data_IF_248855748882
#
_entry.id   IF_248855748882
#
_cell.length_a   1.000
_cell.length_b   1.000
_cell.length_c   1.000
_cell.angle_alpha   90.00
_cell.angle_beta   90.00
_cell.angle_gamma   90.00
#
_symmetry.space_group_name_H-M   'P 1'
#
loop_
_entity.id
_entity.type
_entity.pdbx_description
1 polymer ?
#
# COMPACT_ATOMS: atom_id res chain seq x y z
N UNK A 1 30.14 -3.95 15.69
CA UNK A 1 28.98 -2.95 17.13
C UNK A 1 28.14 -3.70 17.60
N UNK A 2 28.20 -4.07 18.72
CA UNK A 2 27.12 -5.11 19.45
C UNK A 2 26.20 -4.30 19.93
N UNK A 3 25.89 -3.48 20.09
CA UNK A 3 24.66 -2.68 20.47
C UNK A 3 24.06 -1.56 19.49
N UNK A 4 24.21 -2.12 18.75
CA UNK A 4 23.51 -1.40 17.22
C UNK A 4 22.35 -1.76 16.98
N UNK A 5 20.82 -1.22 16.62
CA UNK A 5 19.83 -1.45 15.91
C UNK A 5 19.67 -0.94 14.36
N UNK A 6 19.75 -2.41 14.03
CA UNK A 6 19.93 -2.42 12.06
C UNK A 6 18.60 -2.05 12.06
N UNK A 7 18.26 -1.69 11.19
CA UNK A 7 16.34 -1.57 10.33
C UNK A 7 16.87 -2.07 9.23
N UNK A 8 15.69 -3.46 8.46
CA UNK A 8 16.17 -3.58 7.25
C UNK A 8 14.81 -3.56 6.83
N UNK A 9 15.01 -2.69 5.87
CA UNK A 9 13.75 -2.29 4.71
C UNK A 9 13.48 -2.97 3.45
N UNK A 10 14.40 -3.95 3.30
CA UNK A 10 14.16 -5.16 2.25
C UNK A 10 14.61 -6.30 2.31
N UNK A 11 14.06 -7.13 1.69
CA UNK A 11 13.64 -8.59 2.17
C UNK A 11 15.58 -9.39 1.06
N UNK A 12 16.21 -8.56 1.17
CA UNK A 12 17.21 -9.12 0.45
C UNK A 12 18.39 -10.46 1.41
N UNK A 13 18.57 -11.45 0.09
CA UNK A 13 19.02 -12.71 0.84
C UNK A 13 20.47 -12.33 1.28
N UNK A 14 21.21 -11.60 0.56
CA UNK A 14 22.72 -11.07 1.11
C UNK A 14 22.51 -10.43 2.70
N UNK A 15 20.88 -10.17 2.85
CA UNK A 15 21.25 -9.93 4.90
C UNK A 15 20.77 -11.39 5.60
N UNK A 16 20.43 -12.40 5.36
CA UNK A 16 20.61 -13.94 5.56
C UNK A 16 21.83 -14.37 5.48
N UNK A 17 22.79 -14.09 4.72
CA UNK A 17 23.99 -14.81 4.40
C UNK A 17 25.60 -14.07 5.24
N UNK A 18 25.00 -12.45 5.07
CA UNK A 18 26.22 -12.09 5.02
C UNK A 18 26.29 -10.96 6.50
N UNK A 19 25.03 -10.43 6.80
CA UNK A 19 24.70 -9.57 8.02
C UNK A 19 25.11 -10.25 9.15
N UNK A 20 26.20 -11.04 9.73
CA UNK A 20 27.08 -10.37 11.17
C UNK A 20 25.57 -10.35 11.95
N UNK A 21 25.87 -11.37 12.95
CA UNK A 21 25.50 -11.87 14.41
C UNK A 21 25.82 -10.41 15.21
N UNK A 22 26.02 -8.76 14.89
CA UNK A 22 26.49 -8.56 15.67
C UNK A 22 25.15 -7.01 15.62
N UNK A 23 24.83 -6.98 17.07
CA UNK A 23 23.30 -6.04 17.21
C UNK A 23 22.17 -6.50 16.93
N UNK A 24 21.12 -6.04 17.17
CA UNK A 24 19.52 -6.46 17.14
C UNK A 24 19.10 -5.81 15.49
N UNK A 25 18.25 -7.10 14.93
CA UNK A 25 18.07 -6.78 13.74
C UNK A 25 16.56 -6.60 13.84
N UNK A 26 16.53 -5.49 13.29
CA UNK A 26 14.82 -4.98 12.91
C UNK A 26 14.09 -4.76 11.73
N UNK A 27 13.20 -5.68 11.11
CA UNK A 27 12.30 -5.31 10.01
C UNK A 27 11.84 -4.46 9.80
N UNK A 28 12.02 -3.45 8.90
CA UNK A 28 10.74 -2.70 8.32
C UNK A 28 10.06 -2.55 6.83
N UNK A 29 9.13 -2.92 6.38
CA UNK A 29 8.99 -3.10 5.15
C UNK A 29 9.17 -1.77 4.71
N UNK A 30 9.74 -1.83 3.51
CA UNK A 30 9.34 -0.04 2.65
C UNK A 30 8.33 0.00 1.79
N UNK A 31 7.53 -1.17 1.54
CA UNK A 31 6.03 -1.21 1.37
C UNK A 31 4.77 -1.33 2.08
N UNK A 32 3.33 -0.99 2.12
CA UNK A 32 2.70 -1.19 2.59
C UNK A 32 1.89 -2.28 2.15
N UNK A 33 1.96 -2.74 0.92
CA UNK A 33 1.20 -3.63 0.27
C UNK A 33 1.94 -5.41 0.42
N UNK A 34 0.98 -6.18 0.81
CA UNK A 34 1.28 -7.30 0.91
C UNK A 34 1.17 -8.06 -0.57
N UNK A 35 2.26 -8.53 -1.09
CA UNK A 35 2.41 -9.25 -2.36
C UNK A 35 3.29 -10.36 -2.02
N UNK A 36 2.75 -10.90 -0.60
CA UNK A 36 2.93 -12.62 -0.29
C UNK A 36 4.67 -12.17 0.03
N UNK A 37 5.24 -11.14 0.27
CA UNK A 37 6.64 -10.66 0.94
C UNK A 37 6.96 -10.37 1.72
N UNK A 38 5.92 -10.37 2.47
CA UNK A 38 5.96 -10.73 4.12
C UNK A 38 5.46 -11.29 4.99
N UNK A 39 6.35 -12.46 4.72
CA UNK A 39 5.67 -14.31 5.09
C UNK A 39 6.23 -14.10 6.48
N UNK A 40 6.04 -15.36 7.32
CA UNK A 40 6.81 -15.56 8.84
C UNK A 40 8.60 -15.98 8.30
N UNK A 41 8.29 -17.07 7.49
CA UNK A 41 9.84 -17.73 7.14
C UNK A 41 10.71 -16.14 6.50
N UNK A 42 9.86 -15.18 5.78
CA UNK A 42 10.81 -13.97 5.44
C UNK A 42 11.27 -12.91 6.81
N UNK A 43 10.39 -12.93 7.45
CA UNK A 43 10.99 -12.00 8.93
C UNK A 43 11.33 -12.77 10.12
N UNK A 44 10.98 -14.16 9.84
CA UNK A 44 11.49 -14.69 11.35
C UNK A 44 13.15 -14.84 11.81
N UNK A 45 14.10 -14.54 10.67
CA UNK A 45 15.40 -14.22 11.47
C UNK A 45 15.82 -12.68 11.79
N UNK A 46 14.54 -12.04 12.00
CA UNK A 46 15.08 -11.00 12.38
C UNK A 46 14.60 -10.95 14.31
N UNK A 47 15.07 -10.10 14.84
CA UNK A 47 14.87 -10.19 16.20
C UNK A 47 13.60 -9.13 16.51
N UNK A 48 13.15 -8.65 15.74
CA UNK A 48 11.85 -7.41 15.69
C UNK A 48 11.30 -7.23 14.44
N UNK A 49 10.38 -7.14 14.28
CA UNK A 49 9.39 -6.82 12.88
C UNK A 49 8.19 -5.74 13.43
N UNK A 50 8.62 -5.03 12.92
CA UNK A 50 7.81 -3.28 12.86
C UNK A 50 6.86 -3.46 11.51
N UNK A 51 5.60 -3.54 11.72
CA UNK A 51 4.56 -3.43 11.11
C UNK A 51 3.66 -2.18 10.76
N UNK A 52 2.46 -1.82 9.84
CA UNK A 52 2.05 -0.78 9.76
C UNK A 52 0.72 -0.84 10.76
N UNK A 53 -0.05 -1.92 10.89
CA UNK A 53 -1.23 -2.18 11.72
C UNK A 53 -1.39 -3.64 11.92
N UNK A 54 -2.87 -3.87 12.72
CA UNK A 54 -2.68 -5.22 13.23
C UNK A 54 -3.16 -6.48 11.99
N UNK A 55 -3.64 -6.41 10.73
CA UNK A 55 -3.43 -7.56 10.04
C UNK A 55 -2.16 -7.85 9.65
N UNK A 56 -1.25 -7.35 9.98
CA UNK A 56 -0.03 -7.67 9.80
C UNK A 56 0.88 -8.59 10.84
N UNK A 57 0.67 -8.19 12.01
CA UNK A 57 0.15 -8.90 12.80
C UNK A 57 -0.53 -10.36 13.03
N UNK A 58 -1.45 -10.16 12.59
CA UNK A 58 -2.35 -11.58 12.48
C UNK A 58 -1.76 -12.02 11.57
N UNK A 59 -1.48 -12.03 10.35
CA UNK A 59 -0.77 -12.79 9.50
C UNK A 59 0.65 -13.11 9.87
N UNK A 60 1.46 -12.87 10.36
CA UNK A 60 2.74 -13.15 10.78
C UNK A 60 2.95 -14.20 11.97
N UNK A 61 1.86 -14.14 12.81
CA UNK A 61 1.56 -14.78 13.95
C UNK A 61 1.08 -16.57 13.08
N UNK A 62 -0.20 -15.92 12.30
CA UNK A 62 -0.23 -17.53 11.80
C UNK A 62 0.73 -17.89 11.31
N UNK A 63 1.82 -17.40 10.41
CA UNK A 63 2.98 -17.68 9.46
C UNK A 63 4.01 -18.31 11.30
N UNK A 64 3.25 -18.41 12.29
CA UNK A 64 4.20 -18.55 13.38
C UNK A 64 5.51 -17.75 14.17
N UNK A 65 5.59 -16.54 13.64
CA UNK A 65 6.38 -15.22 13.99
C UNK A 65 5.97 -14.83 15.34
N UNK A 66 6.39 -15.29 16.71
CA UNK A 66 6.15 -14.66 17.80
C UNK A 66 5.55 -13.76 18.21
N UNK A 67 4.64 -13.23 18.42
CA UNK A 67 4.02 -12.20 18.93
C UNK A 67 4.64 -10.93 19.83
N UNK A 68 5.63 -11.50 20.62
CA UNK A 68 6.35 -10.53 21.28
C UNK A 68 7.67 -10.02 20.50
N UNK A 69 7.76 -10.52 19.08
CA UNK A 69 8.54 -9.69 18.09
C UNK A 69 8.11 -9.04 17.01
N UNK A 70 6.53 -8.36 17.39
CA UNK A 70 5.86 -7.88 16.56
C UNK A 70 5.42 -6.26 17.06
N UNK A 71 5.96 -5.24 16.21
CA UNK A 71 5.42 -3.82 16.93
C UNK A 71 4.45 -3.27 15.82
N UNK A 72 3.45 -2.93 16.20
CA UNK A 72 2.43 -1.84 15.86
C UNK A 72 3.26 -0.23 15.57
N UNK A 73 3.35 0.63 14.73
CA UNK A 73 4.37 1.44 14.09
C UNK A 73 3.76 2.16 13.55
N UNK A 74 2.62 1.85 12.28
CA UNK A 74 2.29 2.84 11.49
C UNK A 74 3.52 2.46 9.70
N UNK A 75 3.43 3.59 9.29
CA UNK A 75 3.70 4.03 8.23
C UNK A 75 4.32 5.13 7.63
N UNK A 76 5.66 5.51 8.38
CA UNK A 76 6.36 7.12 8.62
C UNK A 76 6.27 7.62 7.16
N UNK A 77 6.71 6.74 5.84
CA UNK A 77 6.68 7.79 4.79
C UNK A 77 4.84 8.42 4.27
N UNK A 78 4.18 8.16 5.17
CA UNK A 78 2.80 9.05 4.86
C UNK A 78 2.85 9.87 5.63
N UNK A 79 3.10 10.11 6.75
CA UNK A 79 3.36 11.33 7.57
C UNK A 79 3.15 12.82 7.01
N UNK A 80 4.25 12.71 6.27
CA UNK A 80 4.22 13.94 5.41
C UNK A 80 3.04 14.51 4.85
N UNK A 81 2.13 13.38 4.39
CA UNK A 81 0.89 13.44 3.82
C UNK A 81 -0.48 14.03 4.79
N UNK A 82 -0.38 13.64 5.93
CA UNK A 82 -1.25 14.05 6.63
C UNK A 82 -1.25 15.64 7.31
N UNK A 83 -0.01 16.21 6.60
CA UNK A 83 -0.51 17.62 7.22
C UNK A 83 0.42 18.50 5.91
N UNK A 84 0.18 17.82 4.63
CA UNK A 84 -0.18 18.75 3.47
C UNK A 84 -1.43 19.26 3.29
N UNK A 85 -1.51 20.33 2.91
CA UNK A 85 -3.25 20.85 2.30
C UNK A 85 -3.29 20.57 0.82
N UNK A 86 -4.61 20.18 0.96
CA UNK A 86 -4.81 19.58 -0.78
C UNK A 86 -4.65 21.21 -1.61
N UNK A 87 -4.34 20.83 -2.86
CA UNK A 87 -3.77 21.46 -3.95
C UNK A 87 -5.43 22.76 -3.71
N UNK A 88 -5.46 23.70 -4.37
CA UNK A 88 -6.99 24.56 -4.24
C UNK A 88 -8.08 23.68 -5.34
N UNK A 89 -8.82 23.61 -5.31
CA UNK A 89 -10.06 23.25 -5.44
C UNK A 89 -10.11 23.41 -7.24
N UNK A 90 -9.67 22.02 -7.48
CA UNK A 90 -9.65 22.32 -9.55
C UNK A 90 -11.17 21.81 -9.89
N UNK A 91 -11.50 22.76 -10.47
CA UNK A 91 -13.34 23.12 -11.59
C UNK A 91 -12.86 21.39 -12.65
N UNK A 92 -12.22 20.56 -12.33
CA UNK A 92 -12.30 19.04 -13.43
C UNK A 92 -11.93 18.09 -12.20
N UNK A 93 -12.16 17.52 -12.30
CA UNK A 93 -12.02 15.50 -11.25
C UNK A 93 -11.07 15.14 -12.04
N UNK A 94 -10.10 14.92 -11.20
CA UNK A 94 -8.60 14.28 -11.22
C UNK A 94 -8.82 12.88 -10.80
N UNK A 95 -8.52 12.14 -12.11
CA UNK A 95 -8.29 10.79 -11.48
C UNK A 95 -6.80 10.15 -11.76
N UNK A 96 -6.60 9.74 -11.30
CA UNK A 96 -4.83 8.79 -11.45
C UNK A 96 -5.06 7.29 -11.08
N UNK A 97 -4.53 6.83 -12.65
CA UNK A 97 -4.21 5.65 -12.94
C UNK A 97 -2.97 5.29 -12.52
N UNK A 98 -2.53 4.21 -10.98
CA UNK A 98 -1.58 4.13 -10.58
C UNK A 98 -1.27 2.36 -10.46
N UNK A 99 -1.38 1.91 -11.55
CA UNK A 99 -0.72 0.20 -11.48
C UNK A 99 0.17 -0.31 -10.54
N UNK A 100 0.35 -1.15 -10.30
CA UNK A 100 1.40 -2.02 -9.71
C UNK A 100 2.37 -2.43 -10.57
N UNK A 101 3.71 -2.83 -10.96
CA UNK A 101 4.69 -3.26 -11.31
C UNK A 101 4.40 -4.98 -11.09
N UNK A 102 3.65 -5.81 -11.91
CA UNK A 102 3.64 -7.09 -11.62
C UNK A 102 3.40 -8.15 -12.74
N UNK A 103 3.92 -9.12 -13.43
CA UNK A 103 3.97 -9.50 -14.39
C UNK A 103 2.69 -10.48 -14.46
N UNK A 104 1.66 -10.66 -13.74
CA UNK A 104 0.84 -11.64 -13.54
C UNK A 104 -0.71 -10.66 -13.00
N UNK A 105 -0.43 -9.75 -11.93
CA UNK A 105 -1.25 -9.00 -10.98
C UNK A 105 -1.38 -7.49 -11.01
N UNK A 106 -1.59 -7.38 -12.35
CA UNK A 106 -1.66 -6.39 -12.46
C UNK A 106 -2.22 -5.81 -14.11
N UNK A 107 -2.77 -4.81 -13.86
CA UNK A 107 -3.89 -4.08 -15.09
C UNK A 107 -2.81 -3.37 -16.19
N UNK A 108 -1.87 -2.80 -15.82
CA UNK A 108 -0.95 -3.03 -17.37
C UNK A 108 -0.34 -4.16 -17.29
N UNK A 109 -0.10 -3.87 -18.73
CA UNK A 109 -0.20 -2.72 -19.80
C UNK A 109 -1.65 -2.99 -20.22
N UNK A 110 -2.67 -4.10 -20.26
CA UNK A 110 -3.95 -3.70 -20.83
C UNK A 110 -4.87 -2.92 -20.39
N UNK A 111 -4.60 -2.08 -19.48
CA UNK A 111 -5.24 -0.47 -19.46
C UNK A 111 -5.12 0.45 -20.00
N UNK A 112 -4.20 0.08 -21.17
CA UNK A 112 -3.82 1.41 -21.61
C UNK A 112 -4.90 1.68 -22.67
N UNK A 113 -5.49 0.52 -23.49
CA UNK A 113 -6.19 0.62 -24.48
C UNK A 113 -7.39 1.51 -23.95
N UNK A 114 -7.80 2.11 -22.88
CA UNK A 114 -9.07 3.05 -22.48
C UNK A 114 -8.29 4.06 -21.98
N UNK A 115 -6.78 4.85 -21.84
CA UNK A 115 -6.82 5.55 -21.70
C UNK A 115 -6.64 6.91 -22.34
N UNK A 116 -7.57 6.71 -24.03
CA UNK A 116 -7.73 7.57 -24.63
C UNK A 116 -9.11 7.82 -24.69
N UNK A 117 -10.11 6.88 -23.86
CA UNK A 117 -11.74 6.84 -23.90
C UNK A 117 -12.13 7.82 -22.43
N UNK A 118 -11.76 8.45 -21.94
CA UNK A 118 -12.19 8.91 -21.05
C UNK A 118 -12.92 10.28 -21.15
N UNK A 119 -13.98 10.53 -20.79
CA UNK A 119 -14.78 11.85 -21.38
C UNK A 119 -13.65 13.16 -20.37
N UNK A 120 -14.44 14.47 -21.48
CA UNK A 120 -13.42 15.68 -21.72
C UNK A 120 -13.49 16.27 -20.46
N UNK A 121 -14.68 16.04 -19.39
CA UNK A 121 -14.91 16.73 -17.76
C UNK A 121 -13.76 15.80 -17.30
N UNK A 122 -12.98 14.59 -17.14
CA UNK A 122 -12.31 13.82 -16.34
C UNK A 122 -10.91 14.59 -16.78
N UNK A 123 -9.98 15.28 -16.22
CA UNK A 123 -8.76 15.48 -16.02
C UNK A 123 -8.21 13.90 -15.33
N UNK A 124 -6.83 13.12 -15.94
CA UNK A 124 -6.28 11.72 -15.87
C UNK A 124 -5.14 11.91 -15.98
N UNK A 125 -4.55 11.38 -14.98
CA UNK A 125 -2.78 10.79 -14.86
C UNK A 125 -2.42 9.77 -14.85
N UNK A 126 -1.64 9.69 -15.51
CA UNK A 126 -0.83 8.21 -15.01
C UNK A 126 0.84 8.57 -14.15
N UNK A 127 0.54 7.49 -13.33
CA UNK A 127 1.73 7.71 -12.59
C UNK A 127 2.28 5.69 -13.09
N UNK A 128 2.93 5.26 -13.45
CA UNK A 128 3.17 3.80 -13.42
C UNK A 128 4.68 3.46 -12.53
N UNK A 129 5.04 2.70 -12.55
CA UNK A 129 6.53 2.26 -11.46
C UNK A 129 7.83 2.96 -12.11
N UNK A 130 8.66 3.21 -11.08
CA UNK A 130 9.73 3.50 -11.56
C UNK A 130 10.26 3.10 -12.70
N UNK A 131 10.73 1.15 -13.04
CA UNK A 131 11.02 0.16 -13.79
C UNK A 131 10.42 1.38 -15.73
N UNK A 132 9.41 1.09 -15.47
CA UNK A 132 8.28 1.66 -16.61
C UNK A 132 8.85 2.98 -16.94
N UNK A 133 9.26 3.88 -16.07
CA UNK A 133 9.20 5.62 -16.49
C UNK A 133 10.58 5.85 -17.23
N UNK A 134 11.27 6.75 -17.98
CA UNK A 134 12.43 6.96 -18.25
C UNK A 134 12.83 7.72 -17.28
N UNK A 135 12.11 8.46 -16.72
CA UNK A 135 12.56 9.71 -15.76
C UNK A 135 11.67 9.45 -14.69
N UNK A 136 11.81 8.75 -13.34
CA UNK A 136 11.08 8.09 -12.66
C UNK A 136 10.69 9.40 -11.39
N UNK A 137 9.31 9.65 -11.16
CA UNK A 137 9.13 10.76 -10.56
C UNK A 137 8.14 10.13 -9.21
N UNK A 138 8.31 10.60 -8.11
CA UNK A 138 7.64 10.09 -6.64
C UNK A 138 6.33 10.19 -6.86
N UNK A 139 5.28 9.37 -6.81
CA UNK A 139 3.95 8.96 -6.91
C UNK A 139 3.00 9.99 -5.97
N UNK A 140 3.67 10.89 -5.60
CA UNK A 140 3.03 11.27 -3.98
C UNK A 140 2.47 12.83 -4.51
N UNK A 141 2.67 13.80 -5.54
CA UNK A 141 2.60 14.92 -5.50
C UNK A 141 0.86 14.78 -6.69
N UNK A 142 0.75 13.55 -7.84
CA UNK A 142 -0.35 13.18 -8.11
C UNK A 142 -1.29 12.05 -7.29
N UNK A 143 -0.57 11.74 -5.91
CA UNK A 143 -1.76 11.11 -5.17
C UNK A 143 -2.55 12.23 -4.65
N UNK A 144 -1.86 13.26 -3.83
CA UNK A 144 -2.51 14.33 -3.29
C UNK A 144 -3.51 15.43 -4.41
N UNK A 145 -2.79 15.31 -5.43
CA UNK A 145 -3.67 16.11 -6.45
C UNK A 145 -5.20 15.30 -6.83
N UNK A 146 -5.20 13.83 -6.68
CA UNK A 146 -6.30 13.31 -7.66
C UNK A 146 -7.52 13.20 -6.49
N UNK A 147 -8.75 13.08 -6.88
CA UNK A 147 -10.04 13.04 -6.37
C UNK A 147 -10.67 11.14 -6.26
N UNK A 148 -9.93 10.68 -7.27
CA UNK A 148 -10.36 8.88 -7.47
C UNK A 148 -8.84 8.46 -7.79
N UNK A 149 -8.48 7.45 -7.39
CA UNK A 149 -7.41 6.91 -7.93
C UNK A 149 -7.58 5.40 -8.46
N UNK A 150 -7.06 4.83 -10.10
CA UNK A 150 -7.54 3.88 -10.46
C UNK A 150 -6.38 2.91 -10.38
N UNK A 151 -6.12 1.68 -9.69
CA UNK A 151 -5.24 0.79 -9.37
C UNK A 151 -5.93 -0.43 -8.94
N UNK A 152 -4.44 -1.46 -8.23
CA UNK A 152 -4.50 -3.05 -8.80
C UNK A 152 -4.21 -3.19 -7.33
N UNK A 153 -3.06 -3.77 -7.44
CA UNK A 153 -2.44 -4.62 -5.92
C UNK A 153 -1.18 -3.48 -5.75
N UNK A 154 -1.02 -2.32 -5.99
CA UNK A 154 0.02 -1.61 -5.53
C UNK A 154 -0.33 -1.12 -4.14
N UNK A 155 0.77 -0.56 -3.49
CA UNK A 155 0.90 0.13 -2.53
C UNK A 155 -0.39 1.87 -2.02
N UNK A 156 -0.35 2.29 -3.34
CA UNK A 156 -0.97 3.31 -3.56
C UNK A 156 -2.27 2.92 -2.79
N UNK A 157 -3.22 2.02 -3.51
CA UNK A 157 -4.35 1.59 -2.81
C UNK A 157 -4.74 1.83 -1.29
N UNK A 158 -3.60 1.30 -0.32
CA UNK A 158 -4.06 1.83 1.05
C UNK A 158 -3.56 3.43 1.16
N UNK A 159 -2.36 3.70 0.76
CA UNK A 159 -2.44 5.31 0.38
C UNK A 159 -2.91 5.99 0.38
N UNK A 160 -3.99 5.91 -0.62
CA UNK A 160 -5.18 6.99 -1.21
C UNK A 160 -5.71 6.38 -0.40
N UNK A 161 -6.64 5.83 0.20
CA UNK A 161 -7.14 5.27 1.42
C UNK A 161 -7.21 5.74 2.83
N UNK A 162 -6.27 5.99 3.02
CA UNK A 162 -5.47 6.51 4.21
C UNK A 162 -5.97 7.66 3.93
N UNK A 163 -5.64 8.61 2.93
CA UNK A 163 -6.21 10.09 2.94
C UNK A 163 -7.15 10.46 2.09
N UNK A 164 -8.31 9.57 2.23
CA UNK A 164 -9.89 9.97 2.09
C UNK A 164 -10.12 9.34 0.43
N UNK A 165 -9.54 9.02 0.02
CA UNK A 165 -9.43 8.95 -1.65
C UNK A 165 -10.07 7.70 -2.05
N UNK A 166 -11.04 7.73 -2.57
CA UNK A 166 -11.65 6.17 -3.49
C UNK A 166 -10.90 5.75 -4.39
N UNK A 167 -11.22 4.06 -4.25
CA UNK A 167 -10.13 3.61 -4.81
C UNK A 167 -11.17 3.00 -6.07
N UNK A 168 -11.00 2.53 -7.06
CA UNK A 168 -11.61 1.80 -8.50
C UNK A 168 -10.70 1.00 -8.52
N UNK A 169 -10.84 -0.55 -8.46
CA UNK A 169 -10.12 -1.92 -9.15
C UNK A 169 -10.72 -2.31 -11.09
N UNK A 170 -9.91 -2.12 -11.24
CA UNK A 170 -10.27 -2.92 -12.64
C UNK A 170 -10.54 -4.20 -12.71
N UNK A 171 -11.41 -5.05 -11.99
CA UNK A 171 -11.55 -6.06 -11.82
C UNK A 171 -11.57 -7.02 -13.18
N UNK A 172 -12.21 -6.83 -14.18
CA UNK A 172 -11.88 -7.41 -15.50
C UNK A 172 -11.00 -7.57 -15.77
N UNK A 173 -9.57 -7.26 -15.73
CA UNK A 173 -8.19 -7.13 -16.24
C UNK A 173 -7.30 -7.99 -15.07
N UNK A 174 -8.14 -8.01 -13.84
CA UNK A 174 -6.84 -8.66 -12.85
C UNK A 174 -7.25 -9.37 -11.90
N UNK A 175 -8.85 -9.58 -11.52
CA UNK A 175 -8.98 -9.73 -10.48
C UNK A 175 -8.50 -11.65 -10.47
N UNK A 176 -9.43 -12.33 -11.44
CA UNK A 176 -8.75 -13.69 -11.63
C UNK A 176 -7.36 -13.68 -11.14
N UNK A 177 -6.34 -13.28 -11.96
CA UNK A 177 -4.66 -13.39 -11.68
C UNK A 177 -4.66 -13.25 -9.90
N UNK A 178 -5.32 -12.11 -9.20
CA UNK A 178 -4.47 -12.03 -7.91
C UNK A 178 -5.32 -12.98 -7.19
N UNK A 179 -7.11 -13.28 -6.93
CA UNK A 179 -7.14 -14.37 -6.58
C UNK A 179 -6.88 -15.78 -6.65
N UNK A 180 -6.01 -16.20 -7.97
CA UNK A 180 -5.22 -17.34 -8.51
C UNK A 180 -4.33 -17.24 -7.83
N UNK A 181 -3.30 -16.55 -8.49
CA UNK A 181 -2.00 -16.44 -8.14
C UNK A 181 -1.45 -16.63 -6.79
N UNK A 182 -2.24 -15.22 -5.80
CA UNK A 182 -1.86 -14.87 -4.33
C UNK A 182 -3.27 -15.18 -3.32
N UNK A 183 -3.36 -16.21 -3.24
CA UNK A 183 -4.86 -15.90 -2.54
C UNK A 183 -5.29 -15.96 -1.39
N UNK A 184 -3.94 -16.01 -0.44
CA UNK A 184 -3.87 -15.87 0.64
C UNK A 184 -3.21 -14.51 1.35
N UNK A 185 -2.98 -13.91 -0.14
CA UNK A 185 -2.69 -12.33 0.64
C UNK A 185 -3.62 -11.17 0.51
N UNK A 186 -3.02 -9.94 1.30
CA UNK A 186 -4.11 -8.64 1.46
C UNK A 186 -5.16 -8.03 0.02
N UNK A 187 -4.21 -8.43 -0.91
CA UNK A 187 -5.07 -8.08 -2.63
C UNK A 187 -6.01 -8.89 -2.64
N UNK A 188 -5.97 -10.46 -2.40
CA UNK A 188 -6.89 -11.50 -2.70
C UNK A 188 -7.77 -11.01 -1.85
N UNK A 189 -7.74 -10.70 -0.74
CA UNK A 189 -8.74 -10.56 -0.12
C UNK A 189 -9.84 -9.37 -0.51
N UNK A 190 -9.20 -7.94 -1.01
CA UNK A 190 -9.66 -6.88 -1.26
C UNK A 190 -10.88 -7.67 -2.31
N UNK A 191 -10.16 -8.06 -3.24
CA UNK A 191 -10.91 -8.55 -4.62
C UNK A 191 -12.09 -9.51 -4.57
N UNK A 192 -11.71 -10.92 -3.29
CA UNK A 192 -12.70 -11.58 -3.29
C UNK A 192 -13.73 -11.07 -2.08
N UNK A 193 -13.68 -10.21 -1.26
CA UNK A 193 -14.75 -9.58 0.04
C UNK A 193 -15.61 -8.47 -1.18
N UNK A 194 -15.16 -7.75 -2.26
CA UNK A 194 -15.41 -6.74 -2.55
C UNK A 194 -15.12 -5.69 -2.06
N UNK A 195 -13.19 -5.18 -1.74
CA UNK A 195 -13.44 -4.18 -0.20
C UNK A 195 -13.03 -2.56 -1.83
N UNK A 196 -13.48 -1.89 -0.87
CA UNK A 196 -13.60 -0.41 -2.47
C UNK A 196 -14.48 -0.93 -3.67
N UNK A 197 -14.55 0.16 -4.68
CA UNK A 197 -15.18 -0.13 -5.77
C UNK A 197 -14.17 -0.90 -6.57
N UNK A 198 -15.46 -1.87 -7.03
CA UNK A 198 -14.96 -2.89 -8.18
C UNK A 198 -15.58 -2.67 -9.79
N UNK A 199 -14.96 -2.17 -10.86
CA UNK A 199 -15.51 -1.98 -12.03
C UNK A 199 -15.10 -3.70 -12.55
N UNK A 200 -15.98 -3.96 -13.26
CA UNK A 200 -15.85 -5.26 -14.17
C UNK A 200 -16.22 -5.01 -15.67
N UNK A 201 -16.17 -3.59 -15.86
CA UNK A 201 -16.32 -3.03 -17.74
C UNK A 201 -15.27 -1.49 -17.25
N UNK A 202 -15.23 -1.29 -18.57
CA UNK A 202 -14.72 0.33 -18.72
C UNK A 202 -15.96 0.91 -18.08
N UNK A 203 -17.12 0.45 -19.09
CA UNK A 203 -18.20 1.83 -18.80
C UNK A 203 -18.71 2.05 -17.25
N UNK A 204 -18.98 1.00 -16.90
CA UNK A 204 -18.84 0.79 -15.26
C UNK A 204 -17.86 1.46 -14.30
N UNK A 205 -16.59 1.55 -15.07
CA UNK A 205 -15.68 2.30 -13.92
C UNK A 205 -15.71 3.91 -14.79
N UNK A 206 -16.61 4.35 -15.53
CA UNK A 206 -16.97 5.56 -15.78
C UNK A 206 -17.85 5.90 -14.62
N UNK A 207 -18.69 4.78 -14.08
CA UNK A 207 -19.89 5.23 -14.06
C UNK A 207 -19.55 5.28 -12.17
N UNK A 208 -18.55 4.41 -12.07
CA UNK A 208 -18.10 4.27 -10.34
C UNK A 208 -17.42 5.93 -9.94
N UNK A 209 -16.58 5.97 -10.78
CA UNK A 209 -15.57 7.49 -10.72
C UNK A 209 -16.78 8.55 -10.58
N UNK A 210 -17.86 9.04 -11.38
CA UNK A 210 -19.17 9.71 -10.84
C UNK A 210 -19.48 9.37 -9.37
N UNK A 211 -19.80 8.25 -9.04
CA UNK A 211 -20.08 7.75 -8.00
C UNK A 211 -19.32 8.22 -6.60
N UNK A 212 -18.06 7.99 -6.71
CA UNK A 212 -17.34 8.09 -5.86
C UNK A 212 -17.24 9.20 -5.27
N UNK A 213 -17.13 10.53 -6.30
CA UNK A 213 -17.67 12.17 -6.24
C UNK A 213 -18.34 12.60 -4.72
N UNK A 214 -19.43 11.57 -4.92
CA UNK A 214 -20.73 11.41 -4.01
C UNK A 214 -20.22 10.95 -2.59
N UNK A 215 -19.95 9.88 -2.68
CA UNK A 215 -19.60 8.79 -1.47
C UNK A 215 -18.52 8.48 -0.71
N UNK A 216 -16.98 9.36 -1.34
CA UNK A 216 -16.34 9.05 -1.09
C UNK A 216 -15.39 7.22 -0.84
N UNK A 217 -15.16 7.22 0.35
CA UNK A 217 -14.53 5.83 0.39
C UNK A 217 -15.91 5.03 0.67
N UNK A 218 -15.91 4.00 0.18
CA UNK A 218 -16.91 3.02 0.92
C UNK A 218 -16.71 2.66 2.54
N UNK A 219 -17.72 2.06 2.81
CA UNK A 219 -17.84 1.55 4.51
C UNK A 219 -17.10 0.11 4.36
N UNK A 220 -16.82 -0.51 3.81
CA UNK A 220 -16.00 -1.81 3.54
C UNK A 220 -14.24 -1.06 4.19
N UNK A 221 -14.34 -0.17 2.84
CA UNK A 221 -12.23 0.22 2.84
C UNK A 221 -12.16 0.78 3.90
N UNK A 222 -13.25 1.83 4.57
CA UNK A 222 -13.10 2.53 5.72
C UNK A 222 -12.90 1.57 6.82
N UNK A 223 -13.59 0.26 7.31
CA UNK A 223 -13.02 -0.68 8.34
C UNK A 223 -12.11 -1.09 7.94
N UNK A 224 -11.81 -1.79 6.75
CA UNK A 224 -10.39 -2.58 6.25
C UNK A 224 -9.48 -1.70 6.96
N UNK A 225 -9.45 -0.28 6.44
CA UNK A 225 -8.17 0.70 6.92
C UNK A 225 -7.61 0.80 8.37
N UNK A 226 -8.67 0.19 9.05
CA UNK A 226 -8.38 0.25 10.84
C UNK A 226 -7.68 -0.39 11.13
N UNK A 227 -7.54 -1.95 9.83
CA UNK A 227 -6.68 -2.85 10.34
C UNK A 227 -5.24 -2.76 9.68
N UNK A 228 -5.36 -2.02 8.28
CA UNK A 228 -4.24 -1.82 7.74
C UNK A 228 -3.13 -0.73 8.23
N UNK A 229 -3.83 0.98 8.86
CA UNK A 229 -3.08 1.81 8.83
C UNK A 229 -4.15 2.66 10.39
N UNK A 230 -3.78 2.00 11.35
CA UNK A 230 -4.74 2.67 12.04
C UNK A 230 -4.93 4.22 12.06
N UNK A 231 -5.93 4.99 12.14
CA UNK A 231 -6.06 6.48 12.46
C UNK A 231 -5.63 6.97 13.50
N UNK A 232 -5.14 6.48 14.78
CA UNK A 232 -3.92 6.71 15.91
C UNK A 232 -2.85 7.17 15.08
N UNK A 233 -2.44 6.70 14.40
CA UNK A 233 -0.77 6.19 13.83
C UNK A 233 -0.56 7.37 12.10
N UNK A 234 -1.80 7.71 11.83
CA UNK A 234 -1.62 8.75 10.96
C UNK A 234 -1.05 10.29 11.52
N UNK A 235 0.15 10.26 10.63
CA UNK A 235 0.67 11.48 10.85
C UNK A 235 2.07 11.34 12.30
N UNK A 236 1.75 10.16 12.81
CA UNK A 236 2.92 9.86 14.06
C UNK A 236 3.37 8.69 13.65
N UNK A 237 3.42 8.23 12.87
CA UNK A 237 4.39 6.54 12.54
C UNK A 237 5.73 6.78 12.81
N UNK A 238 6.29 8.29 12.67
CA UNK A 238 7.93 8.34 12.85
C UNK A 238 8.06 8.36 14.19
N UNK A 239 7.09 9.40 14.89
CA UNK A 239 7.05 9.26 16.30
C UNK A 239 7.50 7.78 17.09
N UNK A 240 6.29 7.20 17.01
CA UNK A 240 5.91 5.64 17.03
C UNK A 240 7.43 4.71 17.31
N UNK A 241 7.05 4.97 15.73
CA UNK A 241 9.05 4.24 15.44
C UNK A 241 9.64 4.41 15.63
N UNK A 242 10.52 5.92 16.37
CA UNK A 242 11.23 6.07 17.18
C UNK A 242 11.42 6.02 18.44
N UNK A 243 10.48 5.83 19.01
CA UNK A 243 9.55 5.58 20.58
C UNK A 243 10.08 4.12 20.48
N UNK A 244 9.36 2.68 19.60
CA UNK A 244 10.54 1.41 19.46
C UNK A 244 11.11 1.02 19.13
N UNK A 245 12.03 1.81 18.56
CA UNK A 245 13.51 1.68 18.19
C UNK A 245 14.17 1.99 19.53
N UNK A 246 13.77 3.49 20.24
CA UNK A 246 14.90 3.67 21.60
C UNK A 246 14.43 2.59 22.89
N UNK A 247 13.19 1.69 22.61
CA UNK A 247 12.93 0.72 23.86
C UNK A 247 14.00 -0.46 23.44
N UNK A 248 13.41 -0.67 21.96
CA UNK A 248 14.98 -1.79 21.40
C UNK A 248 16.40 -1.57 21.58
N UNK A 249 16.94 -0.65 21.35
CA UNK A 249 18.06 -0.15 21.63
C UNK A 249 18.38 -0.44 23.28
N UNK A 250 17.38 -0.81 24.11
CA UNK A 250 17.83 -0.22 25.79
C UNK A 250 17.79 -2.14 26.35
N UNK A 251 17.40 -3.26 25.55
CA UNK A 251 16.96 -4.87 25.47
C UNK A 251 18.57 -5.16 25.72
#
# INVERSE_FOLDING_TARGET
MKDAVNVHFFNEKEYRSEVAHCGINVSMFHGIADKQIRTGEQVGFHDYVLVPGPVWVNQLVRDGVPRRKLFIVGYPKLDPLFTIQPPAESTKQTVLYAPTHSKSCSSYPAFKEFLNRFPSHIHFDVSLHPYDQVHPKPTMEELVAADVVISDTSSIVYEAWSLGKPVIFPDWLVKDKVISDWPNSIPAKIYSEKIGYHAYNFDHMIELIDLTLTQGIDRKAQQFMRQILPQRLRGKSGEVTAQVLQKIAKL
#
